data_IF_796182336498
#
_entry.id   IF_796182336498
#
_cell.length_a   1.000
_cell.length_b   1.000
_cell.length_c   1.000
_cell.angle_alpha   90.00
_cell.angle_beta   90.00
_cell.angle_gamma   90.00
#
_symmetry.space_group_name_H-M   'P 1'
#
loop_
_entity.id
_entity.type
_entity.pdbx_description
1 polymer ?
#
# COMPACT_ATOMS: atom_id res chain seq x y z
N UNK A 1 -11.56 1.47 7.02
CA UNK A 1 -10.62 1.15 7.50
C UNK A 1 -9.80 -0.30 6.81
N UNK A 2 -10.05 -1.57 6.96
CA UNK A 2 -9.75 -2.37 6.08
C UNK A 2 -9.35 -2.29 4.87
N UNK A 3 -10.32 -1.73 3.77
CA UNK A 3 -10.43 -1.43 2.67
C UNK A 3 -9.68 -0.23 2.39
N UNK A 4 -9.13 0.43 3.63
CA UNK A 4 -8.40 1.83 2.82
C UNK A 4 -6.82 1.61 3.43
N UNK A 5 -6.81 0.70 4.34
CA UNK A 5 -5.64 -0.06 4.15
C UNK A 5 -5.04 -0.72 3.20
N UNK A 6 -5.42 -1.84 3.04
CA UNK A 6 -5.56 -2.97 1.49
C UNK A 6 -4.90 -1.63 0.23
N UNK A 7 -5.85 -0.56 -0.15
CA UNK A 7 -5.44 0.05 -0.78
C UNK A 7 -4.40 0.91 -1.10
N UNK A 8 -4.30 1.79 0.39
CA UNK A 8 -3.29 2.40 0.08
C UNK A 8 -1.77 1.83 0.51
N UNK A 9 -2.08 0.39 0.93
CA UNK A 9 -0.55 -0.46 0.71
C UNK A 9 -0.65 -1.07 -0.34
N UNK A 10 -1.21 -1.38 -1.25
CA UNK A 10 -1.39 -1.70 -2.38
C UNK A 10 -0.76 -0.24 -3.49
N UNK A 11 -1.24 0.43 -3.18
CA UNK A 11 -0.67 1.96 -4.00
C UNK A 11 0.94 2.65 -3.08
N UNK A 12 1.47 2.12 -2.39
CA UNK A 12 2.60 2.64 -1.66
C UNK A 12 2.04 3.94 -0.98
N UNK A 13 1.08 4.37 -0.62
CA UNK A 13 0.68 5.77 0.21
C UNK A 13 0.57 5.07 1.20
N UNK A 14 2.17 5.87 1.74
CA UNK A 14 2.71 5.86 3.27
C UNK A 14 1.97 6.98 3.91
N UNK A 15 1.39 7.89 3.12
CA UNK A 15 0.83 9.00 4.17
C UNK A 15 -0.49 8.51 4.89
N UNK A 16 -1.97 8.15 3.95
CA UNK A 16 -2.49 7.65 4.57
C UNK A 16 -2.50 6.63 5.08
N UNK A 17 -1.60 5.67 5.17
CA UNK A 17 -1.42 4.60 5.74
C UNK A 17 -0.73 5.21 7.59
N UNK A 18 -0.09 5.89 7.58
CA UNK A 18 0.39 6.94 8.63
C UNK A 18 -1.29 7.12 9.69
N UNK A 19 -1.83 7.85 8.54
CA UNK A 19 -3.21 7.94 9.54
C UNK A 19 -3.89 7.28 9.93
N UNK A 20 -4.38 6.30 9.46
CA UNK A 20 -4.99 5.12 9.91
C UNK A 20 -4.21 4.05 10.70
N UNK A 21 -3.10 3.43 10.36
CA UNK A 21 -2.64 2.83 11.36
C UNK A 21 -1.70 2.91 12.14
N UNK A 22 -1.78 2.46 13.84
CA UNK A 22 -0.57 2.53 14.48
C UNK A 22 0.66 2.33 14.51
N UNK A 23 1.73 2.83 14.74
CA UNK A 23 2.88 2.91 14.56
C UNK A 23 3.38 1.40 14.06
N UNK A 24 3.23 0.61 15.08
CA UNK A 24 3.56 -0.71 14.61
C UNK A 24 3.22 -1.63 13.64
N UNK A 25 1.99 -1.74 12.91
CA UNK A 25 1.41 -2.31 11.88
C UNK A 25 2.02 -1.22 10.90
N UNK A 26 2.00 0.41 10.86
CA UNK A 26 2.78 1.39 9.78
C UNK A 26 4.34 0.62 9.75
N UNK A 27 4.74 0.33 10.89
CA UNK A 27 6.24 -0.06 10.42
C UNK A 27 6.70 -0.87 9.77
N UNK A 28 5.75 -2.19 9.80
CA UNK A 28 5.83 -3.81 9.37
C UNK A 28 5.24 -2.99 7.60
N UNK A 29 4.44 -2.60 7.21
CA UNK A 29 3.89 -1.77 6.03
C UNK A 29 4.96 -1.06 5.34
N UNK A 30 5.65 -0.20 5.94
CA UNK A 30 6.98 0.81 5.52
C UNK A 30 8.09 -0.65 5.30
N UNK A 31 8.18 -0.81 5.63
CA UNK A 31 9.54 -2.11 5.77
C UNK A 31 8.98 -2.98 4.26
N UNK A 32 7.69 -3.57 4.21
CA UNK A 32 7.49 -4.61 2.98
C UNK A 32 7.20 -3.66 1.79
N UNK A 33 7.10 -2.60 1.78
CA UNK A 33 6.85 -1.10 0.85
C UNK A 33 8.33 -0.92 0.65
N UNK A 34 9.17 -0.95 1.26
CA UNK A 34 10.49 -0.47 1.25
C UNK A 34 11.16 -1.80 -0.29
N UNK A 35 11.13 -2.81 0.48
CA UNK A 35 11.59 -4.43 -0.48
C UNK A 35 11.14 -3.89 -1.68
N UNK A 36 9.99 -3.42 -1.97
CA UNK A 36 9.26 -3.38 -3.62
C UNK A 36 10.64 -2.62 -4.28
N UNK A 37 10.23 -3.66 -5.75
CA UNK A 37 11.17 -2.92 -6.97
C UNK A 37 10.56 -1.29 -7.23
N UNK A 38 11.26 -0.43 -7.09
CA UNK A 38 10.72 1.02 -7.55
C UNK A 38 9.61 1.07 -8.50
N UNK A 39 9.82 0.67 -9.55
CA UNK A 39 8.62 0.39 -10.91
C UNK A 39 7.91 -0.70 -10.32
N UNK A 40 7.44 -1.29 -9.23
CA UNK A 40 6.57 -2.54 -8.95
C UNK A 40 5.20 -1.79 -8.07
N UNK A 41 4.04 -2.10 -8.51
CA UNK A 41 2.61 -1.38 -7.41
C UNK A 41 2.40 -2.93 -7.99
N UNK A 42 1.13 -2.53 -6.84
CA UNK A 42 -0.03 -3.33 -6.51
C UNK A 42 -1.08 -3.41 -6.66
N UNK A 43 -1.99 -4.03 -7.37
CA UNK A 43 -3.39 -3.66 -7.07
C UNK A 43 -4.39 -4.51 -6.58
N UNK A 44 -4.49 -4.28 -5.25
CA UNK A 44 -5.42 -5.07 -4.13
C UNK A 44 -7.02 -4.34 -5.07
N UNK A 45 -8.01 -5.70 -4.82
CA UNK A 45 -8.87 -5.81 -5.08
C UNK A 45 -9.90 -6.78 -4.09
N UNK A 46 -10.64 -6.27 -3.50
CA UNK A 46 -12.14 -6.53 -2.42
C UNK A 46 -13.23 -7.04 -3.33
N UNK A 47 -13.20 -8.40 -3.65
CA UNK A 47 -14.29 -9.49 -4.91
C UNK A 47 -15.72 -8.36 -3.79
N UNK A 48 -15.61 -9.32 -2.78
CA UNK A 48 -17.06 -9.82 -2.20
C UNK A 48 -16.47 -9.74 -0.51
N UNK A 49 -17.13 -9.60 0.57
CA UNK A 49 -17.37 -9.89 1.77
C UNK A 49 -18.38 -11.24 1.75
N UNK A 50 -17.60 -12.16 2.49
CA UNK A 50 -18.25 -13.27 2.50
C UNK A 50 -18.90 -13.23 4.17
N UNK A 51 -20.23 -12.78 3.92
CA UNK A 51 -21.45 -12.31 5.38
C UNK A 51 -20.52 -10.89 6.10
N UNK A 52 -21.38 -10.90 7.56
CA UNK A 52 -20.37 -9.38 7.79
C UNK A 52 -19.57 -9.65 9.12
N UNK A 53 -18.79 -9.21 9.07
CA UNK A 53 -17.72 -8.51 10.03
C UNK A 53 -18.34 -9.09 11.46
N UNK A 54 -17.65 -9.61 12.02
CA UNK A 54 -18.23 -9.84 13.40
C UNK A 54 -17.26 -9.74 14.73
N UNK A 55 -17.44 -8.87 15.39
CA UNK A 55 -16.56 -8.73 16.60
C UNK A 55 -16.63 -9.76 17.56
N UNK A 56 -15.06 -10.37 17.93
CA UNK A 56 -15.10 -11.35 18.54
C UNK A 56 -14.17 -10.91 19.91
N UNK A 57 -13.70 -9.82 20.01
CA UNK A 57 -13.47 -9.34 21.42
C UNK A 57 -13.51 -8.18 21.49
N UNK A 58 -13.96 -7.25 22.48
CA UNK A 58 -14.16 -5.76 22.94
C UNK A 58 -14.08 -6.08 24.43
N UNK A 59 -12.62 -4.78 24.36
CA UNK A 59 -11.62 -5.08 25.74
C UNK A 59 -11.31 -3.00 26.14
N UNK A 60 -11.72 -2.73 26.88
CA UNK A 60 -11.22 -1.22 27.56
C UNK A 60 -10.27 -2.03 28.77
N UNK A 61 -9.83 -0.66 28.77
CA UNK A 61 -8.90 -0.37 30.20
C UNK A 61 -8.66 1.05 30.48
N UNK A 62 -8.74 1.54 32.01
CA UNK A 62 -8.76 2.86 32.25
C UNK A 62 -6.98 2.53 32.01
N UNK A 63 -5.68 3.64 31.59
CA UNK A 63 -4.43 3.54 31.94
C UNK A 63 -3.79 4.18 33.21
N UNK A 64 -3.10 3.82 33.99
CA UNK A 64 -2.62 4.38 35.14
C UNK A 64 -1.95 5.23 34.99
N UNK A 65 -2.28 6.55 34.05
CA UNK A 65 -1.76 7.70 33.91
C UNK A 65 -2.41 8.52 32.76
N UNK A 66 -2.57 9.85 33.34
CA UNK A 66 -3.36 11.19 32.96
C UNK A 66 -4.87 11.12 33.86
N UNK A 67 -5.09 11.97 33.33
CA UNK A 67 -6.80 11.96 34.18
C UNK A 67 -7.49 11.76 32.79
N UNK A 68 -8.32 10.90 33.36
CA UNK A 68 -9.53 10.13 32.21
C UNK A 68 -9.13 9.51 31.22
N UNK A 69 -8.55 8.93 31.26
CA UNK A 69 -7.44 8.17 30.45
C UNK A 69 -7.83 6.68 30.01
N UNK A 70 -8.38 6.43 28.81
CA UNK A 70 -8.33 5.13 28.53
C UNK A 70 -8.01 4.20 27.08
N UNK A 71 -7.72 3.12 26.87
CA UNK A 71 -7.91 2.78 25.25
C UNK A 71 -8.65 1.64 25.50
N UNK A 72 -9.67 1.37 24.52
CA UNK A 72 -10.47 0.21 23.60
C UNK A 72 -9.94 -0.28 22.97
N UNK A 73 -9.73 -1.94 22.68
CA UNK A 73 -9.43 -2.71 21.57
C UNK A 73 -10.60 -3.15 21.34
N UNK A 74 -10.62 -3.95 20.10
CA UNK A 74 -11.93 -4.20 19.57
C UNK A 74 -11.05 -4.80 18.45
N UNK A 75 -11.81 -7.02 18.29
CA UNK A 75 -10.98 -7.75 17.24
C UNK A 75 -12.16 -7.63 16.80
N UNK A 76 -12.24 -7.91 15.25
CA UNK A 76 -12.93 -8.02 14.23
C UNK A 76 -12.74 -8.75 13.23
N UNK A 77 -13.14 -10.16 12.90
CA UNK A 77 -13.69 -10.83 12.35
C UNK A 77 -13.52 -10.66 10.73
N UNK A 78 -12.88 -10.51 9.55
CA UNK A 78 -13.42 -10.55 8.49
C UNK A 78 -13.14 -11.96 7.44
N UNK A 79 -14.28 -12.43 6.90
CA UNK A 79 -14.19 -12.75 5.64
C UNK A 79 -14.64 -12.43 4.83
N UNK A 80 -13.66 -12.55 3.63
CA UNK A 80 -13.73 -11.60 2.23
C UNK A 80 -13.15 -12.61 0.85
N UNK A 81 -13.36 -12.47 -0.27
CA UNK A 81 -13.36 -12.50 -1.59
C UNK A 81 -11.90 -11.73 -2.27
N UNK A 82 -10.80 -11.72 -1.65
CA UNK A 82 -9.53 -10.79 -2.34
C UNK A 82 -9.13 -11.24 -3.27
N UNK A 83 -8.37 -10.12 -4.10
CA UNK A 83 -7.16 -10.35 -4.68
C UNK A 83 -5.89 -9.59 -4.85
N UNK A 84 -4.90 -9.90 -5.38
CA UNK A 84 -3.96 -8.97 -5.13
C UNK A 84 -2.74 -8.79 -6.72
N UNK A 85 -2.95 -7.92 -7.66
CA UNK A 85 -2.43 -8.06 -9.33
C UNK A 85 -1.07 -7.25 -9.39
N UNK A 86 -0.29 -7.68 -9.84
CA UNK A 86 0.71 -6.75 -9.81
C UNK A 86 1.19 -6.13 -10.95
N UNK A 87 1.28 -4.65 -10.82
CA UNK A 87 1.60 -3.73 -11.96
C UNK A 87 2.96 -3.28 -12.05
N UNK A 88 3.82 -3.69 -12.86
CA UNK A 88 4.93 -3.22 -13.40
C UNK A 88 4.98 -2.19 -14.34
N UNK A 89 5.45 -1.13 -14.07
CA UNK A 89 5.42 0.50 -15.13
C UNK A 89 6.85 0.36 -15.70
N UNK A 90 7.47 -0.61 -16.74
CA UNK A 90 8.76 -0.36 -17.13
C UNK A 90 8.44 1.18 -18.29
N UNK A 91 9.96 1.35 -17.78
CA UNK A 91 10.45 2.88 -18.04
C UNK A 91 10.18 2.48 -20.05
N UNK A 92 9.74 3.10 -20.58
CA UNK A 92 9.78 3.01 -21.88
C UNK A 92 10.83 2.79 -22.72
N UNK A 93 10.83 1.43 -23.09
CA UNK A 93 12.29 1.36 -24.37
C UNK A 93 12.49 2.32 -24.97
N UNK A 94 13.49 3.16 -24.45
CA UNK A 94 14.18 4.06 -26.12
C UNK A 94 15.12 3.27 -27.14
N UNK A 95 13.65 3.36 -28.18
CA UNK A 95 14.08 2.29 -29.20
C UNK A 95 15.73 1.95 -29.00
N UNK A 96 16.32 0.65 -29.91
CA UNK A 96 17.91 0.86 -29.64
C UNK A 96 18.08 1.06 -31.09
N UNK A 97 17.87 1.88 -31.73
CA UNK A 97 18.69 2.25 -32.91
C UNK A 97 20.34 1.56 -33.34
N UNK A 98 20.29 0.63 -33.79
CA UNK A 98 21.87 -0.05 -33.75
C UNK A 98 21.84 0.14 -35.42
N UNK A 99 23.25 1.04 -35.42
CA UNK A 99 23.84 1.95 -36.34
C UNK A 99 24.85 0.69 -36.62
N UNK A 100 24.64 -0.01 -37.54
CA UNK A 100 25.62 -1.00 -38.62
C UNK A 100 26.37 0.03 -39.30
N UNK A 101 27.63 -0.53 -38.97
CA UNK A 101 28.95 0.27 -39.28
C UNK A 101 28.88 0.46 -40.85
N UNK A 102 29.00 1.33 -41.36
CA UNK A 102 30.31 1.78 -42.62
C UNK A 102 29.74 2.87 -43.94
N UNK A 103 30.47 3.79 -43.83
CA UNK A 103 31.16 4.61 -44.54
C UNK A 103 31.60 6.25 -44.59
N UNK A 104 32.70 6.52 -44.56
CA UNK A 104 32.96 7.64 -44.65
C UNK A 104 32.22 8.59 -46.29
N UNK A 105 32.66 9.55 -46.19
CA UNK A 105 33.40 10.68 -45.75
C UNK A 105 33.45 12.22 -46.05
N UNK A 106 34.19 12.83 -45.49
CA UNK A 106 34.29 14.32 -46.25
C UNK A 106 33.43 15.81 -45.71
N UNK A 107 33.83 17.06 -45.00
CA UNK A 107 33.66 17.91 -45.44
C UNK A 107 33.19 18.96 -46.08
N UNK A 108 32.52 20.26 -45.47
CA UNK A 108 32.63 21.60 -45.66
C UNK A 108 31.43 22.12 -45.27
N UNK A 109 31.92 23.44 -44.34
CA UNK A 109 30.95 24.56 -44.04
C UNK A 109 30.56 25.21 -44.94
N UNK A 110 28.67 26.04 -44.15
CA UNK A 110 28.72 27.63 -44.23
C UNK A 110 27.52 27.66 -43.43
N UNK A 111 27.96 28.73 -43.10
CA UNK A 111 27.40 30.05 -42.42
C UNK A 111 25.69 30.16 -42.45
N UNK A 112 24.68 30.37 -42.23
CA UNK A 112 24.04 31.70 -41.73
C UNK A 112 22.66 31.14 -40.71
N UNK A 113 22.75 32.55 -39.67
CA UNK A 113 22.05 33.11 -39.70
C UNK A 113 20.52 33.35 -39.91
N UNK A 114 19.75 33.05 -39.09
CA UNK A 114 18.32 33.90 -38.48
C UNK A 114 17.72 33.25 -37.20
N UNK A 115 17.66 34.30 -36.54
CA UNK A 115 16.54 34.59 -36.03
C UNK A 115 15.11 34.00 -35.88
N UNK A 116 14.72 33.83 -34.25
CA UNK A 116 13.33 33.79 -33.80
C UNK A 116 12.45 33.29 -34.50
N UNK A 117 11.73 32.23 -33.80
CA UNK A 117 10.60 32.17 -33.63
C UNK A 117 10.22 31.28 -32.46
N UNK A 118 9.10 31.68 -31.78
CA UNK A 118 8.84 31.04 -30.57
C UNK A 118 8.24 29.53 -30.61
N UNK A 119 9.08 28.75 -30.35
CA UNK A 119 8.28 27.40 -30.03
C UNK A 119 7.31 27.05 -28.79
N UNK A 120 6.08 27.01 -29.36
CA UNK A 120 4.95 26.53 -28.91
C UNK A 120 5.51 25.38 -28.24
N UNK A 121 4.78 25.59 -26.79
CA UNK A 121 4.22 24.69 -25.76
C UNK A 121 4.09 23.26 -26.36
N UNK A 122 4.60 22.60 -26.94
CA UNK A 122 3.22 21.71 -27.43
C UNK A 122 3.29 20.23 -26.27
N UNK A 123 2.27 20.59 -26.12
CA UNK A 123 1.35 18.75 -25.30
C UNK A 123 2.53 18.10 -25.05
N UNK A 124 2.65 17.81 -23.84
CA UNK A 124 3.20 16.16 -23.25
C UNK A 124 1.75 15.22 -23.92
N UNK A 125 1.94 14.30 -24.53
CA UNK A 125 1.16 12.98 -24.93
C UNK A 125 1.58 12.40 -23.62
N UNK A 126 0.49 11.70 -23.10
CA UNK A 126 1.38 11.03 -21.34
C UNK A 126 0.70 9.40 -22.40
N UNK A 127 1.52 9.17 -23.03
CA UNK A 127 1.90 7.49 -23.66
C UNK A 127 3.14 7.29 -24.40
N UNK A 128 3.40 5.85 -23.31
CA UNK A 128 4.71 5.56 -23.82
C UNK A 128 4.91 4.75 -22.21
N UNK A 129 4.26 4.06 -21.33
CA UNK A 129 4.31 3.89 -20.33
C UNK A 129 3.54 2.34 -20.73
N UNK A 130 4.40 0.78 -20.95
CA UNK A 130 4.27 -0.08 -20.78
C UNK A 130 4.31 -0.99 -19.87
N UNK A 131 2.43 -0.47 -19.38
CA UNK A 131 2.05 -1.19 -18.24
C UNK A 131 1.97 -2.76 -18.26
N UNK A 132 2.74 -3.72 -17.62
CA UNK A 132 1.61 -4.93 -18.03
C UNK A 132 1.35 -5.17 -16.19
N UNK A 133 0.11 -5.62 -16.32
CA UNK A 133 -0.82 -5.61 -15.60
C UNK A 133 -1.25 -7.61 -15.17
N UNK A 134 -0.81 -8.03 -14.35
CA UNK A 134 -1.16 -9.51 -14.10
C UNK A 134 -1.90 -9.45 -13.09
N UNK A 135 -3.46 -10.01 -13.18
CA UNK A 135 -4.41 -9.91 -12.26
C UNK A 135 -3.61 -11.30 -11.23
N UNK A 136 -4.07 -10.63 -9.88
CA UNK A 136 -4.26 -11.93 -9.08
C UNK A 136 -5.21 -12.59 -9.08
N UNK A 137 -4.99 -13.71 -8.44
CA UNK A 137 -5.70 -15.04 -8.06
C UNK A 137 -6.81 -14.26 -6.78
N UNK A 138 -7.99 -14.95 -7.14
CA UNK A 138 -9.25 -14.52 -6.58
C UNK A 138 -8.92 -15.51 -5.30
N UNK A 139 -8.87 -15.34 -4.04
CA UNK A 139 -8.88 -16.49 -2.64
C UNK A 139 -9.73 -15.56 -1.69
N UNK A 140 -10.54 -16.74 -0.70
CA UNK A 140 -11.14 -16.65 0.24
C UNK A 140 -9.51 -16.43 0.92
N UNK A 141 -10.24 -15.73 2.08
CA UNK A 141 -9.06 -14.69 2.90
C UNK A 141 -10.02 -14.10 4.47
N UNK A 142 -9.44 -14.86 5.22
CA UNK A 142 -10.19 -14.80 6.80
C UNK A 142 -9.05 -14.25 7.70
N UNK A 143 -9.34 -13.15 8.37
CA UNK A 143 -8.83 -11.91 8.81
C UNK A 143 -9.20 -11.42 9.83
N UNK A 144 -8.35 -11.43 11.05
CA UNK A 144 -8.80 -10.78 12.27
C UNK A 144 -8.37 -9.42 12.62
N UNK A 145 -8.89 -8.80 12.18
CA UNK A 145 -8.40 -7.03 12.50
C UNK A 145 -8.74 -6.50 13.88
N UNK A 146 -7.53 -5.92 14.78
CA UNK A 146 -7.73 -5.14 16.26
C UNK A 146 -7.71 -3.65 15.61
N UNK A 147 -8.87 -3.35 16.18
CA UNK A 147 -8.80 -1.53 15.87
C UNK A 147 -8.43 -1.00 17.16
N UNK A 148 -8.59 -0.37 17.14
CA UNK A 148 -7.94 0.19 18.99
C UNK A 148 -8.39 2.22 18.83
N UNK A 149 -8.82 2.69 19.94
CA UNK A 149 -9.23 3.80 19.98
C UNK A 149 -8.64 4.64 21.52
N UNK A 150 -8.29 5.37 21.97
CA UNK A 150 -7.86 6.11 22.74
C UNK A 150 -9.19 6.71 23.49
N UNK A 151 -8.84 7.49 24.87
CA UNK A 151 -9.69 8.20 24.95
C UNK A 151 -8.46 9.20 26.27
N UNK A 152 -7.92 10.73 26.07
CA UNK A 152 -6.94 11.27 26.36
C UNK A 152 -7.34 12.32 27.15
N UNK A 153 -7.73 12.66 28.36
CA UNK A 153 -8.31 13.72 29.26
C UNK A 153 -9.76 14.20 28.90
N UNK A 154 -10.18 12.64 28.67
CA UNK A 154 -11.85 12.27 28.72
C UNK A 154 -12.09 12.92 27.32
N UNK A 155 -11.33 13.37 26.59
CA UNK A 155 -11.35 13.27 25.04
C UNK A 155 -11.31 11.94 24.16
N UNK A 156 -12.01 11.27 23.29
CA UNK A 156 -11.93 10.29 22.86
C UNK A 156 -10.86 10.30 21.11
N UNK A 157 -10.24 10.01 21.03
CA UNK A 157 -9.34 10.08 19.54
C UNK A 157 -9.59 8.94 18.01
N UNK A 158 -9.93 9.66 17.42
CA UNK A 158 -10.29 8.93 16.36
C UNK A 158 -9.81 7.16 16.41
N UNK A 159 -10.80 5.94 15.86
CA UNK A 159 -10.09 5.04 15.65
C UNK A 159 -9.43 4.44 14.95
N UNK A 160 -7.84 3.77 14.85
CA UNK A 160 -7.01 3.49 14.35
C UNK A 160 -6.73 1.82 14.14
N UNK A 161 -6.41 1.63 13.14
CA UNK A 161 -5.71 -0.26 13.13
C UNK A 161 -4.43 -0.12 13.87
N UNK A 162 -4.79 -0.79 14.76
CA UNK A 162 -3.66 -1.24 15.69
C UNK A 162 -2.78 -2.52 14.74
N UNK A 163 -3.34 -3.67 14.82
CA UNK A 163 -2.76 -4.54 14.01
C UNK A 163 -3.54 -5.72 13.32
N UNK A 164 -3.00 -6.64 13.00
CA UNK A 164 -2.82 -8.16 12.51
C UNK A 164 -3.26 -9.48 13.72
N UNK A 165 -4.18 -9.83 13.66
CA UNK A 165 -3.97 -10.99 14.75
C UNK A 165 -4.45 -12.59 13.86
N UNK A 166 -3.79 -13.84 14.72
CA UNK A 166 -4.37 -15.39 14.05
C UNK A 166 -5.33 -15.75 15.09
N UNK A 167 -6.08 -17.03 14.86
CA UNK A 167 -6.65 -17.50 16.09
C UNK A 167 -5.67 -18.33 16.65
N UNK A 168 -5.59 -18.43 17.78
CA UNK A 168 -4.81 -18.84 18.96
C UNK A 168 -4.92 -20.58 19.06
N UNK A 169 -4.58 -21.45 17.96
CA UNK A 169 -4.95 -23.12 18.25
C UNK A 169 -4.91 -23.69 19.71
N UNK A 170 -6.09 -24.35 19.40
CA UNK A 170 -6.56 -24.82 20.81
C UNK A 170 -4.99 -25.77 21.94
N UNK A 171 -4.51 -25.82 20.96
CA UNK A 171 -3.09 -26.60 21.38
C UNK A 171 -1.99 -25.59 22.07
N UNK A 172 -1.98 -24.40 21.75
CA UNK A 172 -0.98 -23.31 21.93
C UNK A 172 -1.50 -22.92 23.19
N UNK A 173 -3.18 -23.23 23.83
CA UNK A 173 -3.59 -22.26 24.67
C UNK A 173 -3.71 -23.12 26.38
N UNK A 174 -3.55 -24.52 25.87
CA UNK A 174 -3.26 -25.73 27.07
C UNK A 174 -1.82 -25.58 27.49
N UNK A 175 -1.06 -25.06 27.05
CA UNK A 175 0.70 -24.75 27.48
C UNK A 175 0.61 -23.24 28.60
N UNK A 176 -0.59 -22.50 28.16
CA UNK A 176 -0.65 -21.57 29.15
C UNK A 176 -0.57 -20.72 30.97
N UNK A 177 -1.25 -22.29 30.64
CA UNK A 177 -2.02 -22.60 32.29
C UNK A 177 -1.08 -22.82 33.27
N UNK A 178 0.00 -23.37 32.95
CA UNK A 178 1.35 -23.91 33.94
C UNK A 178 2.40 -22.65 34.56
N UNK A 179 2.51 -21.76 35.02
CA UNK A 179 3.61 -20.56 35.00
C UNK A 179 2.83 -19.80 36.38
#
# INVERSE_FOLDING_TARGET
MHKDMYTAFAASDVETLRRICAEGLLGSLRARISHRAPNERFNWTLHQMIGKPRVVSNRAAVLPFGKETALRQVVVKIRSRQSLGRKVVQPGAKGKNVPSAAARNTSRNSKSSNREDSSQLSSMSQEDLVTSSHPGEEKEVTEYVVIQRRMWNGKEEPWILWGLTEETPLEAAVDTKAT
#
